data_IF_747820124798
#
_entry.id   IF_747820124798
#
_cell.length_a   1.000
_cell.length_b   1.000
_cell.length_c   1.000
_cell.angle_alpha   90.00
_cell.angle_beta   90.00
_cell.angle_gamma   90.00
#
_symmetry.space_group_name_H-M   'P 1'
#
loop_
_entity.id
_entity.type
_entity.pdbx_description
1 polymer ?
#
# COMPACT_ATOMS: atom_id res chain seq x y z
N UNK A 1 -26.70 13.00 2.98
CA UNK A 1 -25.34 11.90 2.90
C UNK A 1 -25.50 10.82 2.20
N UNK A 2 -24.71 10.79 0.99
CA UNK A 2 -25.09 9.15 0.41
C UNK A 2 -24.06 8.18 1.35
N UNK A 3 -24.84 7.42 1.05
CA UNK A 3 -23.70 6.38 2.20
C UNK A 3 -23.01 5.48 1.66
N UNK A 4 -22.06 6.18 1.34
CA UNK A 4 -19.99 5.46 0.75
C UNK A 4 -20.27 3.99 0.61
N UNK A 5 -21.15 3.43 -0.31
CA UNK A 5 -21.21 1.86 -0.35
C UNK A 5 -19.80 1.09 -0.43
N UNK A 6 -19.41 0.45 1.30
CA UNK A 6 -18.63 -0.06 2.04
C UNK A 6 -18.67 -1.89 2.07
N UNK A 7 -18.41 -1.78 0.40
CA UNK A 7 -18.89 -3.49 0.43
C UNK A 7 -18.42 -4.26 1.57
N UNK A 8 -16.84 -4.34 2.20
CA UNK A 8 -16.15 -5.22 3.01
C UNK A 8 -17.35 -4.99 4.80
N UNK A 9 -17.59 -3.80 4.68
CA UNK A 9 -18.21 -3.92 5.63
C UNK A 9 -19.99 -4.37 5.98
N UNK A 10 -20.44 -4.03 4.78
CA UNK A 10 -21.52 -4.86 4.46
C UNK A 10 -21.48 -6.20 4.37
N UNK A 11 -20.21 -6.54 3.95
CA UNK A 11 -19.96 -8.42 4.19
C UNK A 11 -19.77 -8.73 5.34
N UNK A 12 -18.95 -7.87 6.11
CA UNK A 12 -18.87 -8.27 7.72
C UNK A 12 -19.92 -8.03 8.46
N UNK A 13 -20.93 -7.40 8.23
CA UNK A 13 -22.54 -6.90 8.38
C UNK A 13 -23.36 -8.25 8.50
N UNK A 14 -22.84 -9.00 7.32
CA UNK A 14 -23.45 -10.11 6.77
C UNK A 14 -23.11 -11.36 7.11
N UNK A 15 -21.76 -11.51 7.60
CA UNK A 15 -21.28 -12.52 8.30
C UNK A 15 -21.70 -12.51 9.50
N UNK A 16 -21.61 -11.40 10.55
CA UNK A 16 -21.98 -11.40 12.20
C UNK A 16 -23.44 -12.16 12.13
N UNK A 17 -24.41 -11.13 10.93
CA UNK A 17 -26.03 -11.42 11.08
C UNK A 17 -25.80 -12.87 11.20
N UNK A 18 -25.19 -13.82 10.09
CA UNK A 18 -25.28 -14.95 9.78
C UNK A 18 -24.80 -16.00 11.33
N UNK A 19 -23.50 -15.68 11.70
CA UNK A 19 -23.44 -15.93 12.48
C UNK A 19 -23.90 -16.20 13.82
N UNK A 20 -24.59 -15.38 14.09
CA UNK A 20 -25.62 -15.01 15.48
C UNK A 20 -27.19 -15.84 15.22
N UNK A 21 -27.50 -15.91 14.05
CA UNK A 21 -29.00 -16.79 13.70
C UNK A 21 -28.35 -18.01 13.50
N UNK A 22 -27.28 -18.56 13.36
CA UNK A 22 -27.07 -20.21 13.04
C UNK A 22 -26.87 -20.33 14.82
N UNK A 23 -26.11 -20.04 15.63
CA UNK A 23 -25.49 -19.84 16.85
C UNK A 23 -26.68 -20.17 17.97
N UNK A 24 -27.77 -19.05 17.77
CA UNK A 24 -29.01 -18.95 18.18
C UNK A 24 -29.77 -20.34 17.82
N UNK A 25 -29.97 -20.65 16.48
CA UNK A 25 -30.83 -21.71 15.99
C UNK A 25 -30.21 -23.50 16.35
N UNK A 26 -28.87 -23.29 16.35
CA UNK A 26 -28.22 -24.56 16.41
C UNK A 26 -28.02 -24.75 18.19
N UNK A 27 -28.52 -23.69 18.65
CA UNK A 27 -27.94 -23.75 20.38
C UNK A 27 -28.71 -25.49 21.13
N UNK A 28 -29.83 -25.77 20.72
CA UNK A 28 -30.42 -27.15 20.95
C UNK A 28 -29.73 -28.35 20.43
N UNK A 29 -29.12 -28.56 19.41
CA UNK A 29 -27.77 -29.21 18.69
C UNK A 29 -26.56 -29.36 19.55
N UNK A 30 -26.31 -28.63 20.70
CA UNK A 30 -25.19 -27.67 21.05
C UNK A 30 -23.87 -27.67 20.11
N UNK A 31 -24.46 -26.84 18.99
CA UNK A 31 -23.58 -26.58 17.64
C UNK A 31 -23.69 -24.98 17.74
N UNK A 32 -22.29 -24.36 16.94
CA UNK A 32 -22.28 -23.21 16.82
C UNK A 32 -21.98 -23.41 15.07
N UNK A 33 -22.19 -21.52 14.88
CA UNK A 33 -21.65 -21.27 13.38
C UNK A 33 -20.25 -21.71 12.90
N UNK A 34 -19.48 -21.78 14.18
CA UNK A 34 -17.88 -22.06 13.84
C UNK A 34 -17.56 -23.89 13.64
N UNK A 35 -18.43 -24.45 13.74
CA UNK A 35 -18.19 -26.06 13.56
C UNK A 35 -19.57 -26.51 12.17
N UNK A 36 -20.43 -25.45 12.41
CA UNK A 36 -21.82 -25.69 10.79
C UNK A 36 -20.59 -26.07 9.44
N UNK A 37 -20.16 -25.32 9.22
CA UNK A 37 -19.36 -25.58 7.80
C UNK A 37 -18.69 -26.51 7.61
N UNK A 38 -18.15 -26.69 8.56
CA UNK A 38 -17.02 -28.04 8.85
C UNK A 38 -18.08 -29.56 9.01
N UNK A 39 -19.09 -29.18 9.49
CA UNK A 39 -20.12 -30.47 10.01
C UNK A 39 -20.39 -30.76 8.40
N UNK A 40 -21.26 -30.04 7.58
CA UNK A 40 -21.78 -30.10 6.74
C UNK A 40 -20.75 -30.62 5.94
N UNK A 41 -19.79 -29.89 5.60
CA UNK A 41 -18.35 -30.34 4.98
C UNK A 41 -18.05 -31.71 4.84
N UNK A 42 -17.90 -32.49 5.59
CA UNK A 42 -17.49 -33.52 5.94
C UNK A 42 -18.76 -34.95 5.83
N UNK A 43 -20.46 -33.87 6.12
CA UNK A 43 -21.40 -35.07 5.73
C UNK A 43 -21.35 -34.93 4.49
N UNK A 44 -20.93 -33.53 3.57
CA UNK A 44 -21.26 -34.09 2.04
C UNK A 44 -20.08 -34.67 1.21
N UNK A 45 -19.00 -34.19 2.15
CA UNK A 45 -17.57 -35.40 1.55
C UNK A 45 -17.42 -36.50 2.74
N UNK A 46 -18.10 -37.53 2.76
CA UNK A 46 -17.52 -38.61 3.70
C UNK A 46 -16.24 -38.70 3.36
N UNK A 47 -15.01 -39.25 4.18
CA UNK A 47 -13.66 -39.42 4.20
C UNK A 47 -12.80 -38.46 4.26
N UNK A 48 -13.46 -37.14 3.73
CA UNK A 48 -12.64 -35.55 3.87
C UNK A 48 -11.35 -35.63 4.88
N UNK A 49 -10.38 -35.33 4.53
CA UNK A 49 -9.24 -34.84 5.15
C UNK A 49 -9.44 -33.70 6.31
N UNK A 50 -8.48 -33.52 7.57
CA UNK A 50 -8.21 -32.16 7.77
C UNK A 50 -7.89 -30.76 6.65
N UNK A 51 -6.69 -31.35 5.87
CA UNK A 51 -5.86 -30.62 4.82
C UNK A 51 -6.90 -30.27 4.35
N UNK A 52 -7.79 -30.94 3.71
CA UNK A 52 -8.65 -30.86 2.07
C UNK A 52 -9.75 -29.61 2.86
N UNK A 53 -10.46 -29.67 4.13
CA UNK A 53 -11.43 -28.80 4.87
C UNK A 53 -10.72 -27.27 4.83
N UNK A 54 -8.96 -27.26 5.42
CA UNK A 54 -8.18 -26.06 5.77
C UNK A 54 -8.25 -25.69 4.02
N UNK A 55 -8.05 -26.33 2.85
CA UNK A 55 -7.75 -25.36 1.73
C UNK A 55 -9.83 -25.21 0.84
N UNK A 56 -10.30 -26.00 1.38
CA UNK A 56 -11.40 -25.69 0.59
C UNK A 56 -12.33 -24.30 1.46
N UNK A 57 -12.33 -24.29 2.89
CA UNK A 57 -12.54 -23.38 3.45
C UNK A 57 -11.76 -22.09 3.50
N UNK A 58 -10.41 -21.89 3.40
CA UNK A 58 -9.82 -21.46 3.68
C UNK A 58 -9.84 -20.45 5.34
N UNK A 59 -9.55 -21.98 5.76
CA UNK A 59 -9.54 -21.66 7.30
C UNK A 59 -8.28 -21.73 7.97
N UNK A 60 -7.64 -21.57 9.27
CA UNK A 60 -6.36 -22.09 9.23
C UNK A 60 -6.22 -23.11 10.03
N UNK A 61 -5.26 -24.02 10.02
CA UNK A 61 -5.23 -25.72 10.57
C UNK A 61 -5.26 -25.95 11.83
N UNK A 62 -5.22 -24.46 13.44
CA UNK A 62 -5.81 -24.94 14.13
C UNK A 62 -7.32 -24.62 14.55
N UNK A 63 -7.74 -23.75 13.72
CA UNK A 63 -9.46 -23.70 14.15
C UNK A 63 -9.95 -24.95 13.24
N UNK A 64 -9.51 -25.47 12.00
CA UNK A 64 -10.30 -26.75 11.44
C UNK A 64 -10.24 -28.05 12.70
N UNK A 65 -8.59 -28.15 13.12
CA UNK A 65 -8.58 -29.28 14.31
C UNK A 65 -9.33 -29.02 15.51
N UNK A 66 -9.57 -28.00 15.63
CA UNK A 66 -10.54 -27.55 17.05
C UNK A 66 -11.80 -27.67 17.50
N UNK A 67 -12.17 -27.15 15.89
CA UNK A 67 -13.61 -27.67 15.54
C UNK A 67 -13.90 -29.24 15.28
N UNK A 68 -13.08 -29.81 14.65
CA UNK A 68 -13.41 -30.93 14.67
C UNK A 68 -13.29 -31.46 15.74
N UNK A 69 -12.59 -31.50 16.61
CA UNK A 69 -12.24 -32.37 17.66
C UNK A 69 -13.18 -32.41 18.67
N UNK A 70 -14.05 -31.06 18.66
CA UNK A 70 -15.30 -30.59 19.66
C UNK A 70 -16.58 -31.48 18.62
N UNK A 71 -16.53 -31.38 17.13
CA UNK A 71 -17.67 -32.10 17.05
C UNK A 71 -17.70 -34.03 17.06
N UNK A 72 -16.04 -34.07 17.09
CA UNK A 72 -15.91 -35.69 17.67
C UNK A 72 -16.65 -35.75 18.89
N UNK A 73 -16.13 -35.07 20.11
CA UNK A 73 -16.21 -34.94 21.56
C UNK A 73 -18.25 -34.85 21.45
N UNK A 74 -18.63 -34.20 20.73
CA UNK A 74 -19.89 -34.08 20.77
C UNK A 74 -20.51 -34.95 19.70
N UNK A 75 -20.16 -36.10 19.22
CA UNK A 75 -20.72 -37.22 19.02
C UNK A 75 -21.06 -37.41 16.80
N UNK A 76 -21.20 -36.29 16.76
CA UNK A 76 -21.49 -36.05 15.64
C UNK A 76 -20.75 -36.25 14.57
N UNK A 77 -19.03 -36.02 14.60
CA UNK A 77 -18.33 -36.78 13.70
C UNK A 77 -17.53 -37.70 14.35
N UNK A 78 -16.95 -38.88 13.21
CA UNK A 78 -15.68 -39.90 13.87
C UNK A 78 -14.39 -39.50 12.84
N UNK A 79 -13.11 -39.63 13.62
CA UNK A 79 -12.15 -40.09 12.88
C UNK A 79 -11.36 -40.92 12.74
N UNK A 80 -11.44 -41.28 11.52
CA UNK A 80 -10.56 -42.59 11.48
C UNK A 80 -8.77 -42.54 10.88
N UNK A 81 -8.54 -43.70 11.07
CA UNK A 81 -7.21 -43.61 10.15
C UNK A 81 -7.30 -44.06 8.79
N UNK A 82 -6.68 -43.24 7.58
CA UNK A 82 -7.05 -43.58 6.39
C UNK A 82 -6.64 -44.97 6.18
N UNK A 83 -7.23 -46.13 5.62
CA UNK A 83 -6.47 -47.53 4.92
C UNK A 83 -5.82 -47.18 4.18
N UNK A 84 -5.43 -45.92 3.00
CA UNK A 84 -4.14 -45.32 2.50
C UNK A 84 -3.52 -45.19 2.66
N UNK A 85 -3.50 -44.31 3.49
CA UNK A 85 -2.27 -43.71 4.10
C UNK A 85 -2.20 -43.72 5.94
N UNK A 86 -1.59 -44.33 6.64
CA UNK A 86 -1.63 -44.52 7.75
C UNK A 86 -1.34 -43.73 8.34
N UNK A 87 -0.53 -42.34 8.02
CA UNK A 87 -0.59 -41.23 8.51
C UNK A 87 -1.83 -39.74 8.43
N UNK A 88 -2.72 -40.07 7.17
CA UNK A 88 -3.81 -39.21 7.49
C UNK A 88 -4.95 -39.91 7.72
N UNK A 89 -5.59 -38.40 8.40
CA UNK A 89 -6.79 -39.06 8.61
C UNK A 89 -8.16 -38.62 8.47
N UNK A 90 -9.13 -39.62 8.10
CA UNK A 90 -10.15 -39.42 7.53
C UNK A 90 -11.70 -39.36 8.64
N UNK A 91 -12.48 -38.27 7.89
CA UNK A 91 -13.15 -37.43 8.59
C UNK A 91 -14.76 -38.11 8.43
N UNK A 92 -15.84 -39.08 9.06
CA UNK A 92 -17.29 -39.42 9.03
C UNK A 92 -17.91 -38.92 9.74
N UNK A 93 -19.24 -38.65 9.30
CA UNK A 93 -20.31 -38.45 10.20
C UNK A 93 -20.99 -39.77 10.92
N UNK A 94 -21.79 -39.32 12.06
CA UNK A 94 -22.11 -40.55 12.61
C UNK A 94 -23.61 -40.29 12.84
N UNK A 95 -24.48 -41.55 13.53
CA UNK A 95 -25.85 -41.45 13.13
C UNK A 95 -26.55 -40.44 13.57
N UNK A 96 -25.58 -39.54 14.81
CA UNK A 96 -26.26 -38.29 15.38
C UNK A 96 -26.22 -37.04 14.57
N UNK A 97 -25.75 -37.14 13.47
CA UNK A 97 -25.31 -36.17 12.47
C UNK A 97 -26.57 -36.79 11.16
N UNK A 98 -26.81 -37.90 10.85
CA UNK A 98 -27.67 -38.42 9.60
C UNK A 98 -29.38 -38.45 10.70
N UNK A 99 -29.40 -37.97 11.91
CA UNK A 99 -30.49 -38.11 12.78
C UNK A 99 -31.03 -36.13 12.80
N UNK A 100 -30.11 -35.58 12.67
CA UNK A 100 -30.17 -34.06 12.67
C UNK A 100 -30.00 -33.44 11.41
N UNK A 101 -28.93 -33.97 10.25
CA UNK A 101 -29.18 -33.61 9.02
C UNK A 101 -29.94 -32.51 8.25
N UNK A 102 -31.47 -33.13 8.14
CA UNK A 102 -32.50 -32.75 7.93
C UNK A 102 -32.70 -31.31 8.74
N UNK A 103 -32.71 -31.48 10.09
CA UNK A 103 -32.97 -30.44 10.75
C UNK A 103 -32.08 -29.08 10.73
N UNK A 104 -31.00 -29.70 10.26
CA UNK A 104 -29.68 -28.59 9.85
C UNK A 104 -29.93 -27.88 8.56
N UNK A 105 -30.16 -28.45 7.40
CA UNK A 105 -30.52 -27.66 5.78
C UNK A 105 -31.87 -27.39 5.79
N UNK A 106 -32.24 -27.37 7.21
CA UNK A 106 -33.97 -26.56 7.00
C UNK A 106 -33.47 -25.08 7.59
N UNK A 107 -33.04 -24.80 8.84
CA UNK A 107 -32.05 -24.28 9.34
C UNK A 107 -31.38 -23.06 8.43
N UNK A 108 -30.40 -23.78 7.45
CA UNK A 108 -29.72 -23.12 6.57
C UNK A 108 -31.11 -22.46 5.21
N UNK A 109 -31.61 -23.41 4.98
CA UNK A 109 -32.51 -23.02 3.97
C UNK A 109 -33.33 -21.56 4.54
N UNK A 110 -34.13 -22.06 5.57
CA UNK A 110 -34.33 -20.71 6.43
C UNK A 110 -33.98 -19.38 6.26
N UNK A 111 -32.91 -19.76 6.88
CA UNK A 111 -32.03 -18.32 6.52
C UNK A 111 -31.05 -17.48 5.28
N UNK A 112 -31.44 -18.79 4.06
CA UNK A 112 -30.51 -18.12 3.07
C UNK A 112 -32.12 -17.97 1.94
N UNK A 113 -33.63 -18.19 2.42
CA UNK A 113 -34.64 -17.53 1.59
C UNK A 113 -34.59 -16.16 2.50
N UNK A 114 -34.39 -16.16 4.24
CA UNK A 114 -34.67 -14.38 4.26
C UNK A 114 -33.70 -13.93 4.03
N UNK A 115 -32.37 -13.92 3.99
CA UNK A 115 -31.37 -12.83 3.37
C UNK A 115 -31.04 -12.37 1.88
N UNK A 116 -32.17 -13.58 0.76
CA UNK A 116 -32.98 -13.03 -0.59
C UNK A 116 -33.89 -12.78 -0.27
N UNK A 117 -34.61 -12.48 0.38
CA UNK A 117 -36.50 -12.68 -0.13
C UNK A 117 -36.74 -11.58 -1.26
N UNK A 118 -35.81 -10.79 -0.97
CA UNK A 118 -36.26 -9.38 -2.11
C UNK A 118 -35.47 -9.53 -3.12
N UNK A 119 -34.22 -10.98 -3.53
CA UNK A 119 -33.60 -10.87 -4.98
C UNK A 119 -34.61 -11.90 -5.64
N UNK A 120 -34.51 -11.99 -7.04
CA UNK A 120 -34.58 -12.93 -8.10
C UNK A 120 -33.40 -13.75 -8.04
N UNK A 121 -33.65 -14.66 -8.94
CA UNK A 121 -32.92 -16.02 -9.37
C UNK A 121 -31.37 -15.26 -9.92
N UNK A 122 -31.54 -14.45 -11.29
CA UNK A 122 -30.52 -13.91 -12.01
C UNK A 122 -29.88 -12.78 -11.12
N UNK A 123 -30.40 -12.25 -10.39
CA UNK A 123 -29.80 -11.41 -9.32
C UNK A 123 -28.53 -12.02 -8.50
N UNK A 124 -29.36 -13.33 -7.59
CA UNK A 124 -28.32 -14.33 -6.63
C UNK A 124 -27.23 -14.53 -7.91
N UNK A 125 -27.76 -15.30 -8.83
CA UNK A 125 -26.48 -15.50 -10.14
C UNK A 125 -25.41 -14.82 -10.00
N UNK A 126 -25.86 -13.49 -10.35
CA UNK A 126 -24.88 -12.78 -10.51
C UNK A 126 -23.88 -12.32 -9.64
N UNK A 127 -24.69 -12.18 -8.52
CA UNK A 127 -24.07 -11.35 -6.83
C UNK A 127 -22.95 -12.92 -6.79
N UNK A 128 -23.43 -14.14 -7.04
CA UNK A 128 -22.83 -15.60 -6.31
C UNK A 128 -21.67 -15.27 -7.21
N UNK A 129 -21.42 -15.51 -8.52
CA UNK A 129 -20.06 -15.29 -9.56
C UNK A 129 -19.33 -14.49 -8.83
N UNK A 130 -19.51 -12.66 -8.42
CA UNK A 130 -18.98 -11.99 -8.25
C UNK A 130 -18.20 -11.96 -7.01
N UNK A 131 -19.00 -12.75 -5.90
CA UNK A 131 -18.38 -13.18 -4.53
C UNK A 131 -17.52 -13.80 -4.76
N UNK A 132 -17.79 -15.67 -5.13
CA UNK A 132 -16.90 -16.10 -5.49
C UNK A 132 -15.74 -15.67 -6.40
N UNK A 133 -15.51 -14.83 -7.25
CA UNK A 133 -14.20 -14.29 -8.15
C UNK A 133 -13.79 -13.96 -6.95
N UNK A 134 -14.15 -12.73 -5.98
CA UNK A 134 -13.51 -11.92 -5.63
C UNK A 134 -12.99 -12.53 -4.31
N UNK A 135 -13.67 -13.67 -3.53
CA UNK A 135 -13.25 -14.89 -2.92
C UNK A 135 -12.10 -15.54 -3.16
N UNK A 136 -12.08 -16.15 -4.42
CA UNK A 136 -10.97 -16.60 -5.53
C UNK A 136 -9.48 -15.66 -5.10
N UNK A 137 -10.09 -14.23 -5.83
CA UNK A 137 -9.20 -13.47 -5.60
C UNK A 137 -8.36 -12.82 -4.41
N UNK A 138 -9.00 -13.15 -2.98
CA UNK A 138 -8.65 -13.11 -1.72
C UNK A 138 -7.23 -14.06 -1.11
N UNK A 139 -8.01 -15.67 -1.49
CA UNK A 139 -7.48 -16.61 -1.64
C UNK A 139 -5.82 -17.04 -1.84
N UNK A 140 -5.66 -16.37 -2.93
CA UNK A 140 -4.27 -16.60 -4.28
C UNK A 140 -3.63 -15.28 -3.74
N UNK A 141 -3.75 -14.13 -3.01
CA UNK A 141 -3.61 -13.15 -2.81
C UNK A 141 -2.71 -13.06 -1.75
N UNK A 142 -3.34 -14.28 -0.39
CA UNK A 142 -2.85 -14.41 0.99
C UNK A 142 -1.60 -15.19 0.85
N UNK A 143 -1.47 -15.64 -0.35
CA UNK A 143 -0.27 -16.67 -0.52
C UNK A 143 0.82 -16.14 -1.58
N UNK A 144 0.36 -14.74 -1.36
CA UNK A 144 1.70 -13.87 -2.79
C UNK A 144 2.31 -13.14 -1.95
N UNK A 145 3.91 -13.79 -2.10
CA UNK A 145 5.01 -13.19 -1.29
C UNK A 145 4.92 -11.40 -2.11
N UNK A 146 5.02 -10.09 -1.47
CA UNK A 146 4.81 -9.04 -2.23
C UNK A 146 6.45 -8.60 -2.06
N UNK A 147 6.91 -8.57 -2.89
CA UNK A 147 9.06 -8.12 -2.96
C UNK A 147 8.89 -7.26 -3.94
N UNK A 148 7.64 -6.88 -5.31
CA UNK A 148 7.85 -6.29 -6.30
C UNK A 148 7.25 -4.19 -5.69
N UNK A 149 8.21 -3.30 -5.77
CA UNK A 149 7.70 -2.36 -6.12
C UNK A 149 6.71 -1.72 -6.94
N UNK A 150 5.99 -1.00 -6.69
CA UNK A 150 4.49 -0.59 -7.09
C UNK A 150 4.83 0.64 -7.41
N UNK A 151 4.59 1.28 -8.39
CA UNK A 151 4.20 1.97 -9.51
C UNK A 151 2.16 2.70 -9.55
N UNK A 152 1.98 3.79 -9.38
CA UNK A 152 0.55 4.30 -9.19
C UNK A 152 0.41 5.54 -10.65
N UNK A 153 1.82 5.88 -11.18
CA UNK A 153 1.81 6.87 -12.22
C UNK A 153 3.31 7.12 -13.15
N UNK A 154 2.84 6.40 -14.41
CA UNK A 154 3.91 6.95 -15.44
C UNK A 154 3.66 8.12 -16.25
N UNK A 155 4.54 8.69 -16.11
CA UNK A 155 4.44 10.15 -17.03
C UNK A 155 5.86 9.18 -18.10
N UNK A 156 4.99 9.21 -19.19
CA UNK A 156 6.17 8.73 -20.56
C UNK A 156 6.71 9.38 -20.81
N UNK A 157 6.86 10.65 -20.66
CA UNK A 157 8.09 11.75 -21.47
C UNK A 157 8.53 13.00 -20.60
N UNK A 158 9.34 13.27 -19.96
CA UNK A 158 10.04 14.06 -19.62
C UNK A 158 10.95 14.73 -19.73
N UNK A 159 10.67 16.09 -19.98
CA UNK A 159 12.27 17.10 -20.33
C UNK A 159 12.30 17.94 -19.34
N UNK A 160 11.78 17.54 -18.24
CA UNK A 160 12.69 18.74 -16.52
C UNK A 160 12.95 18.12 -15.53
N UNK A 161 11.74 16.80 -15.33
CA UNK A 161 11.76 15.71 -14.38
C UNK A 161 13.42 15.27 -14.00
N UNK A 162 13.94 14.99 -14.76
CA UNK A 162 15.73 14.55 -14.74
C UNK A 162 16.60 15.80 -16.10
N UNK A 163 16.64 16.77 -16.42
CA UNK A 163 17.24 17.20 -16.92
C UNK A 163 18.96 17.32 -16.69
N UNK A 164 19.34 17.02 -17.78
CA UNK A 164 19.33 17.38 -19.27
C UNK A 164 18.85 16.24 -20.02
N UNK A 165 18.69 14.78 -19.48
CA UNK A 165 18.29 13.44 -19.63
C UNK A 165 16.69 13.39 -20.32
N UNK A 166 16.24 13.16 -21.63
CA UNK A 166 15.02 12.77 -21.92
C UNK A 166 14.72 11.31 -21.04
N UNK A 167 13.77 11.97 -20.41
CA UNK A 167 13.25 10.62 -19.17
C UNK A 167 11.67 10.47 -19.30
N UNK A 168 11.56 9.31 -18.88
CA UNK A 168 10.18 8.88 -18.30
C UNK A 168 10.27 8.96 -16.33
N UNK A 169 8.85 9.13 -15.94
CA UNK A 169 8.96 9.46 -14.14
C UNK A 169 7.93 8.28 -13.93
N UNK A 170 8.07 7.96 -12.52
CA UNK A 170 7.29 6.86 -12.02
C UNK A 170 7.58 6.71 -10.53
N UNK A 171 6.49 6.84 -10.51
CA UNK A 171 5.66 7.40 -9.09
C UNK A 171 4.86 6.46 -8.38
N UNK A 172 5.66 6.09 -7.04
CA UNK A 172 5.45 5.42 -5.88
C UNK A 172 3.58 5.82 -5.09
N UNK A 173 3.45 5.00 -4.51
CA UNK A 173 2.11 5.39 -3.92
C UNK A 173 2.34 4.92 -2.37
N UNK A 174 1.31 5.92 -1.28
CA UNK A 174 1.92 5.54 -0.24
C UNK A 174 2.98 6.74 -0.01
N UNK A 175 2.43 7.78 1.44
CA UNK A 175 4.13 8.44 1.97
C UNK A 175 4.13 8.25 3.34
N UNK A 176 5.38 8.55 4.10
CA UNK A 176 4.78 8.65 5.91
C UNK A 176 4.90 10.19 5.85
N UNK A 177 4.68 11.23 5.46
CA UNK A 177 4.68 12.67 5.67
C UNK A 177 2.71 13.04 4.82
N UNK A 178 2.63 14.18 5.29
CA UNK A 178 1.29 14.80 4.88
C UNK A 178 1.42 16.23 4.51
N UNK A 179 2.44 16.54 3.85
CA UNK A 179 2.24 17.65 3.57
C UNK A 179 1.37 18.07 3.14
N UNK A 180 0.65 19.89 3.64
CA UNK A 180 -0.50 20.26 3.07
C UNK A 180 -0.39 20.60 1.73
N UNK A 181 1.23 20.95 1.10
CA UNK A 181 0.63 21.57 -0.22
C UNK A 181 1.04 20.40 -0.78
N UNK A 182 1.16 19.10 -0.49
CA UNK A 182 1.02 18.04 -1.57
C UNK A 182 0.60 17.60 -2.63
N UNK A 183 0.75 17.77 -4.07
CA UNK A 183 0.08 17.77 -5.04
C UNK A 183 -0.34 17.08 -5.29
N UNK A 184 0.18 15.56 -4.92
CA UNK A 184 -0.57 14.37 -5.22
C UNK A 184 -0.70 13.44 -3.63
N UNK A 185 -2.08 14.00 -3.68
CA UNK A 185 -2.86 14.03 -2.69
C UNK A 185 -3.56 12.52 -2.74
N UNK A 186 -3.84 11.68 -4.38
CA UNK A 186 -3.99 10.60 -4.01
C UNK A 186 -3.16 9.39 -4.15
N UNK A 187 -1.60 9.85 -3.89
CA UNK A 187 -0.93 9.23 -3.61
C UNK A 187 0.00 9.14 -2.79
N UNK A 188 -0.62 9.89 -1.47
CA UNK A 188 -0.50 9.82 -0.44
C UNK A 188 -1.87 9.29 0.36
N UNK A 189 -3.40 9.77 -0.46
CA UNK A 189 -4.56 8.87 0.90
C UNK A 189 -5.25 8.07 -0.68
N UNK A 190 -4.17 6.71 -0.79
CA UNK A 190 -4.68 5.43 -1.80
C UNK A 190 -5.74 5.29 -1.49
N UNK A 191 -6.84 5.10 -2.66
CA UNK A 191 -8.41 4.99 -2.73
C UNK A 191 -7.63 3.63 -2.54
N UNK A 192 -9.06 2.43 -1.82
CA UNK A 192 -8.86 1.27 -1.93
C UNK A 192 -9.01 0.63 -3.50
N UNK A 193 -9.73 1.20 -4.22
CA UNK A 193 -9.99 1.42 -5.81
C UNK A 193 -9.05 1.72 -6.69
N UNK A 194 -7.74 2.22 -5.73
CA UNK A 194 -6.75 2.81 -6.87
C UNK A 194 -5.58 1.38 -6.77
N UNK A 195 -5.57 0.92 -8.20
CA UNK A 195 -4.45 -0.16 -8.68
C UNK A 195 -3.52 0.74 -9.02
N UNK A 196 -2.33 -0.05 -8.67
CA UNK A 196 -1.24 0.26 -9.60
C UNK A 196 -0.69 -0.64 -11.00
N UNK A 197 -0.26 0.50 -11.63
CA UNK A 197 -0.15 -0.15 -12.51
C UNK A 197 0.70 -1.37 -12.80
N UNK A 198 0.35 -2.93 -13.54
CA UNK A 198 0.79 -4.16 -13.90
C UNK A 198 2.75 -4.12 -13.85
N UNK A 199 3.71 -4.54 -13.57
CA UNK A 199 4.94 -4.58 -13.49
C UNK A 199 5.17 -5.10 -14.82
N UNK A 200 4.43 -5.71 -15.32
CA UNK A 200 5.09 -6.33 -16.68
C UNK A 200 4.66 -5.08 -17.61
N UNK A 201 3.65 -4.01 -17.55
CA UNK A 201 3.44 -2.90 -18.35
C UNK A 201 4.32 -1.64 -17.93
N UNK A 202 5.29 -1.74 -16.65
CA UNK A 202 6.11 -1.06 -16.60
C UNK A 202 7.60 -1.70 -17.26
N UNK A 203 7.78 -2.94 -16.69
CA UNK A 203 8.72 -3.78 -17.31
C UNK A 203 9.06 -3.66 -19.03
N UNK A 204 7.69 -3.60 -19.55
CA UNK A 204 7.54 -3.41 -21.08
C UNK A 204 8.14 -2.28 -21.69
N UNK A 205 7.21 -1.29 -20.82
CA UNK A 205 7.83 0.06 -21.40
C UNK A 205 9.20 0.40 -21.19
N UNK A 206 10.01 0.07 -19.95
CA UNK A 206 11.20 0.42 -19.95
C UNK A 206 11.79 -0.17 -20.97
N UNK A 207 12.05 -1.46 -21.04
CA UNK A 207 12.62 -2.29 -22.21
C UNK A 207 12.17 -1.54 -23.86
N UNK A 208 10.83 -1.45 -24.17
CA UNK A 208 10.59 -0.53 -25.53
C UNK A 208 11.56 1.11 -25.31
N UNK A 209 11.64 1.64 -24.68
CA UNK A 209 11.99 3.18 -24.80
C UNK A 209 13.56 3.01 -24.09
N UNK A 210 14.13 2.39 -23.98
CA UNK A 210 15.63 2.33 -23.22
C UNK A 210 16.81 2.75 -24.54
N UNK A 211 16.31 3.01 -25.34
CA UNK A 211 17.14 3.79 -26.60
C UNK A 211 16.79 4.97 -27.02
N UNK A 212 15.42 5.68 -26.55
CA UNK A 212 15.23 6.82 -26.81
C UNK A 212 14.75 7.55 -25.86
N UNK A 213 14.57 6.97 -24.55
CA UNK A 213 14.79 7.44 -23.30
C UNK A 213 16.37 7.28 -22.59
N UNK A 214 16.95 8.57 -21.76
CA UNK A 214 18.33 8.41 -21.34
C UNK A 214 17.93 8.06 -19.70
N UNK A 215 16.58 8.99 -19.13
CA UNK A 215 16.83 8.70 -18.05
C UNK A 215 15.73 8.15 -17.40
N UNK A 216 15.68 7.75 -15.81
CA UNK A 216 13.97 7.61 -15.10
C UNK A 216 14.42 8.26 -13.94
N UNK A 217 13.20 9.68 -13.64
CA UNK A 217 12.83 10.47 -12.40
C UNK A 217 11.71 9.14 -11.26
N UNK A 218 12.28 9.02 -10.83
CA UNK A 218 11.61 8.25 -9.52
C UNK A 218 11.02 9.26 -7.99
N UNK A 219 9.83 9.06 -8.07
CA UNK A 219 9.40 10.07 -6.78
C UNK A 219 7.47 9.66 -6.48
N UNK A 220 6.79 10.58 -6.62
CA UNK A 220 5.75 9.65 -5.94
C UNK A 220 5.16 10.56 -4.33
N UNK A 221 4.65 9.23 -3.71
CA UNK A 221 5.03 9.55 -2.18
C UNK A 221 6.25 9.09 -2.06
N UNK A 222 6.61 8.25 -1.05
CA UNK A 222 8.07 8.30 -0.76
C UNK A 222 8.55 7.16 -1.01
N UNK A 223 9.42 7.15 -2.22
CA UNK A 223 9.90 5.63 -2.94
C UNK A 223 10.90 4.87 -2.08
N UNK A 224 11.38 5.50 -0.83
CA UNK A 224 12.40 4.75 0.15
C UNK A 224 11.19 4.22 1.30
N UNK A 225 10.32 4.54 1.19
CA UNK A 225 9.46 3.29 2.26
C UNK A 225 9.02 2.18 2.10
N UNK A 226 9.57 1.59 0.28
CA UNK A 226 9.13 0.77 -0.01
C UNK A 226 10.62 -0.44 -0.52
N UNK A 227 10.56 -1.41 -0.02
CA UNK A 227 11.33 -2.72 -0.39
C UNK A 227 11.82 -3.49 -1.31
N UNK A 228 11.00 -3.25 -2.45
CA UNK A 228 11.50 -3.69 -3.57
C UNK A 228 12.85 -2.41 -4.09
N UNK A 229 12.30 -1.12 -3.83
CA UNK A 229 13.25 -0.46 -4.61
C UNK A 229 14.28 -0.27 -5.16
N UNK A 230 15.65 -1.41 -4.17
CA UNK A 230 16.57 -1.80 -4.31
C UNK A 230 16.72 -2.64 -6.19
N UNK A 231 15.59 -3.74 -6.13
CA UNK A 231 15.59 -4.74 -6.61
C UNK A 231 15.16 -3.51 -8.32
N UNK A 232 14.27 -3.21 -8.62
CA UNK A 232 13.47 -2.03 -9.43
C UNK A 232 14.75 -1.37 -9.73
N UNK A 233 16.00 -0.59 -9.14
CA UNK A 233 16.98 -0.03 -9.31
C UNK A 233 17.80 -0.43 -10.25
N UNK A 234 18.23 -1.85 -9.69
CA UNK A 234 18.87 -3.00 -10.47
C UNK A 234 18.81 -3.18 -11.38
N UNK A 235 17.02 -3.67 -11.78
CA UNK A 235 16.81 -3.80 -13.48
C UNK A 235 16.72 -2.50 -14.18
N UNK A 236 16.45 -1.63 -13.43
CA UNK A 236 16.54 -0.02 -14.31
C UNK A 236 17.87 0.14 -14.78
N UNK A 237 19.11 -0.01 -14.26
CA UNK A 237 20.32 -0.20 -14.10
C UNK A 237 20.86 -1.22 -15.39
N UNK A 238 20.26 -2.25 -15.46
CA UNK A 238 20.65 -3.01 -16.23
C UNK A 238 20.12 -3.01 -17.64
N UNK A 239 18.96 -2.29 -17.85
CA UNK A 239 18.60 -1.22 -19.17
C UNK A 239 19.32 -0.62 -19.39
N UNK A 240 20.56 0.27 -18.73
CA UNK A 240 21.48 1.39 -18.88
C UNK A 240 20.88 3.03 -19.07
N UNK A 241 19.69 2.68 -18.04
CA UNK A 241 18.77 3.93 -17.60
C UNK A 241 20.15 4.98 -16.37
N UNK A 242 19.83 6.20 -16.76
CA UNK A 242 20.37 7.19 -15.96
C UNK A 242 19.08 7.25 -14.73
N UNK A 243 19.36 7.49 -13.24
CA UNK A 243 18.36 7.49 -12.92
C UNK A 243 18.25 8.55 -12.02
N UNK A 244 16.98 9.47 -11.38
CA UNK A 244 17.23 10.40 -10.28
C UNK A 244 16.14 10.27 -9.31
N UNK A 245 16.69 9.93 -8.65
CA UNK A 245 15.58 9.94 -7.26
C UNK A 245 14.91 10.74 -6.41
N UNK A 246 14.15 11.45 -6.11
CA UNK A 246 13.29 12.15 -4.92
C UNK A 246 12.81 11.57 -4.11
N UNK A 247 13.90 11.87 -2.76
CA UNK A 247 12.66 11.28 -1.21
C UNK A 247 12.91 12.40 -0.42
N UNK A 248 11.69 12.30 0.64
CA UNK A 248 12.04 13.01 1.71
C UNK A 248 12.94 13.25 2.74
N UNK A 249 14.04 11.59 2.51
CA UNK A 249 15.58 11.25 3.11
C UNK A 249 14.90 10.46 4.76
N UNK A 250 13.49 10.08 5.01
CA UNK A 250 13.48 9.94 6.22
C UNK A 250 13.65 8.08 6.25
N UNK A 251 14.50 7.53 5.14
CA UNK A 251 15.10 6.17 4.74
C UNK A 251 16.12 6.37 5.00
N UNK A 252 16.75 6.43 5.91
CA UNK A 252 18.38 6.58 5.64
C UNK A 252 19.47 5.33 5.43
N UNK A 253 18.51 4.21 6.09
CA UNK A 253 19.96 3.01 5.72
C UNK A 253 19.55 2.58 4.33
N UNK A 254 18.55 2.62 4.01
CA UNK A 254 17.81 1.99 2.43
C UNK A 254 18.65 3.18 1.25
N UNK A 255 18.46 4.75 1.42
CA UNK A 255 19.43 5.55 0.49
C UNK A 255 20.94 5.09 0.70
N UNK A 256 21.46 4.97 1.81
CA UNK A 256 23.13 4.68 2.21
C UNK A 256 23.50 3.64 1.37
N UNK A 257 22.50 2.58 1.47
CA UNK A 257 23.05 1.25 0.45
C UNK A 257 22.95 1.63 -0.95
N UNK A 258 21.50 1.98 -1.46
CA UNK A 258 21.35 3.01 -2.54
C UNK A 258 22.53 3.58 -3.35
N UNK A 259 23.62 4.05 -2.09
CA UNK A 259 24.76 5.28 -3.27
C UNK A 259 25.81 4.40 -3.15
N UNK A 260 26.00 3.43 -1.51
CA UNK A 260 27.31 2.40 -1.52
C UNK A 260 26.89 1.63 -2.96
N UNK A 261 25.69 0.89 -3.43
CA UNK A 261 25.51 0.14 -4.57
C UNK A 261 25.06 1.17 -6.03
N UNK A 262 25.58 2.07 -6.04
CA UNK A 262 25.79 3.16 -7.10
C UNK A 262 24.48 3.04 -8.15
N UNK A 263 23.25 2.77 -7.23
CA UNK A 263 21.78 2.03 -8.25
C UNK A 263 21.36 3.47 -8.71
N UNK A 264 21.43 4.74 -8.04
CA UNK A 264 21.03 5.99 -9.08
C UNK A 264 22.48 6.93 -9.37
N UNK A 265 22.28 8.25 -9.65
CA UNK A 265 22.75 8.84 -10.65
C UNK A 265 22.67 9.92 -10.09
N UNK A 266 21.10 10.36 -9.46
CA UNK A 266 21.28 12.01 -8.84
C UNK A 266 20.39 11.71 -7.25
N UNK A 267 20.24 12.04 -6.84
CA UNK A 267 18.96 12.64 -5.25
C UNK A 267 18.56 13.82 -5.39
N UNK A 268 17.36 13.63 -5.67
CA UNK A 268 17.21 15.38 -4.81
C UNK A 268 16.59 14.97 -3.61
N UNK A 269 16.90 15.56 -2.47
CA UNK A 269 17.22 15.37 -1.08
C UNK A 269 15.38 16.86 -0.77
N UNK A 270 14.59 16.23 -0.09
CA UNK A 270 13.69 17.30 -0.30
C UNK A 270 13.35 17.40 1.20
N UNK A 271 13.99 18.67 1.43
CA UNK A 271 13.80 19.14 2.96
C UNK A 271 12.32 19.94 3.17
N UNK A 272 11.62 19.91 3.65
CA UNK A 272 10.46 20.48 3.93
C UNK A 272 10.03 22.00 4.45
N UNK A 273 11.61 22.04 5.49
CA UNK A 273 11.49 23.88 6.29
C UNK A 273 12.50 23.24 7.19
N UNK A 274 12.67 24.45 8.02
CA UNK A 274 13.64 24.48 9.35
C UNK A 274 13.08 23.59 10.23
N UNK A 275 14.17 22.80 10.74
CA UNK A 275 14.34 21.88 12.17
C UNK A 275 12.36 22.34 12.98
N UNK A 276 12.88 23.60 13.41
CA UNK A 276 11.68 24.19 14.24
C UNK A 276 10.47 24.28 13.39
N UNK A 277 9.81 24.05 12.13
CA UNK A 277 9.10 23.97 11.65
C UNK A 277 8.51 23.48 10.57
N UNK A 278 9.54 22.12 11.25
CA UNK A 278 9.47 20.85 10.26
C UNK A 278 7.95 20.00 10.40
N UNK A 279 7.35 19.64 11.26
CA UNK A 279 6.02 19.15 11.98
C UNK A 279 5.42 19.83 11.46
N UNK A 280 5.30 21.28 11.65
CA UNK A 280 3.92 21.52 11.01
C UNK A 280 4.07 22.08 9.12
N UNK A 281 4.72 21.75 8.58
CA UNK A 281 5.26 21.86 7.37
C UNK A 281 4.98 20.62 6.43
N UNK A 282 5.22 19.42 7.07
CA UNK A 282 5.10 17.94 6.64
C UNK A 282 3.42 17.41 7.04
N UNK A 283 2.73 18.24 8.00
CA UNK A 283 1.32 18.29 7.96
C UNK A 283 1.35 16.90 9.25
N UNK A 284 2.17 16.60 9.93
CA UNK A 284 2.53 15.45 11.47
C UNK A 284 2.40 16.28 12.31
N UNK A 285 2.23 16.07 13.56
CA UNK A 285 2.05 16.71 15.31
C UNK A 285 3.52 16.72 15.33
N UNK A 286 4.22 15.62 15.19
CA UNK A 286 5.85 15.60 15.75
C UNK A 286 6.52 14.83 14.33
N UNK A 287 7.97 14.95 14.23
CA UNK A 287 8.88 14.56 13.44
C UNK A 287 10.25 13.75 13.91
N UNK A 288 10.74 12.83 13.71
CA UNK A 288 11.93 12.32 13.87
C UNK A 288 13.03 12.85 12.88
N UNK A 289 13.70 13.72 13.31
CA UNK A 289 14.95 14.55 12.21
C UNK A 289 16.14 13.66 11.99
N UNK A 290 16.44 12.69 12.71
CA UNK A 290 17.06 11.96 12.75
C UNK A 290 18.05 11.80 11.57
N UNK A 291 16.96 10.50 10.69
CA UNK A 291 17.62 9.93 9.88
C UNK A 291 17.52 10.96 8.21
N UNK A 292 16.44 12.13 8.48
CA UNK A 292 17.21 13.65 7.38
C UNK A 292 18.49 13.56 7.67
N UNK A 293 19.02 14.15 8.73
CA UNK A 293 19.84 14.60 8.91
C UNK A 293 21.05 13.50 8.40
N UNK A 294 20.72 12.41 8.48
CA UNK A 294 21.69 11.04 8.57
C UNK A 294 21.65 10.99 6.90
N UNK A 295 21.05 10.67 6.23
CA UNK A 295 21.24 11.38 4.85
C UNK A 295 21.28 12.44 3.89
N UNK A 296 20.98 13.61 4.83
CA UNK A 296 21.72 15.04 4.20
C UNK A 296 23.18 14.70 4.45
N UNK A 297 23.66 14.36 5.64
CA UNK A 297 25.33 14.40 6.15
C UNK A 297 26.03 12.91 5.15
N UNK A 298 25.50 12.44 5.08
CA UNK A 298 26.08 11.39 3.73
C UNK A 298 26.04 11.42 2.76
N UNK A 299 24.88 12.51 1.89
CA UNK A 299 24.89 12.64 0.46
C UNK A 299 26.18 14.44 0.37
N UNK A 300 26.21 15.31 1.43
CA UNK A 300 27.13 16.31 1.93
C UNK A 300 28.61 15.57 2.37
N UNK A 301 29.45 14.46 2.36
CA UNK A 301 30.14 13.73 2.81
C UNK A 301 30.71 13.15 1.43
N UNK A 302 29.59 12.30 0.75
CA UNK A 302 29.42 11.79 -0.74
C UNK A 302 30.07 12.67 -1.60
N UNK A 303 31.11 12.20 -2.68
CA UNK A 303 31.46 12.68 -4.13
C UNK A 303 29.78 12.48 -4.97
N UNK A 304 28.82 12.48 -4.71
CA UNK A 304 27.82 12.11 -5.48
C UNK A 304 26.88 13.68 -5.90
N UNK A 305 26.56 13.56 -6.93
CA UNK A 305 25.90 14.58 -7.30
C UNK A 305 24.00 14.91 -6.76
N UNK A 306 23.64 15.43 -6.02
CA UNK A 306 22.60 16.21 -5.31
C UNK A 306 22.30 17.33 -5.31
N UNK A 307 20.93 17.35 -5.23
CA UNK A 307 20.39 18.86 -4.82
C UNK A 307 19.60 18.41 -3.93
N UNK A 308 19.57 19.78 -2.40
CA UNK A 308 17.93 19.88 -1.71
C UNK A 308 17.50 20.66 -2.37
N UNK A 309 15.65 19.82 -2.14
CA UNK A 309 14.70 20.79 -3.15
C UNK A 309 14.28 21.21 -1.91
N UNK A 310 13.25 22.53 -1.98
CA UNK A 310 12.58 23.41 -0.96
C UNK A 310 11.15 23.63 -1.63
N UNK A 311 10.16 23.12 -1.38
CA UNK A 311 8.65 23.84 -1.69
C UNK A 311 8.52 24.79 -0.99
N UNK A 312 8.64 26.54 -1.40
CA UNK A 312 8.32 27.28 -0.73
C UNK A 312 6.72 27.19 -0.55
N UNK A 313 6.02 27.89 0.56
CA UNK A 313 4.90 28.00 0.93
C UNK A 313 4.71 29.14 1.93
N UNK A 314 3.98 29.97 1.20
CA UNK A 314 3.88 31.15 2.28
C UNK A 314 3.63 31.20 3.90
N UNK A 315 2.55 30.58 3.85
CA UNK A 315 2.11 30.09 5.43
C UNK A 315 3.48 28.99 6.04
N UNK A 316 4.10 28.80 5.50
CA UNK A 316 4.65 27.45 6.43
C UNK A 316 6.32 28.28 6.37
N UNK A 317 6.33 29.58 5.72
CA UNK A 317 8.17 29.81 5.31
C UNK A 317 7.77 31.56 5.72
N UNK A 318 9.22 31.54 6.34
CA UNK A 318 9.12 32.98 5.92
C UNK A 318 10.73 33.44 6.72
N UNK A 319 11.18 34.67 6.75
CA UNK A 319 12.73 35.25 6.69
C UNK A 319 13.46 34.15 7.90
N UNK A 320 12.81 34.17 8.91
CA UNK A 320 13.59 33.37 10.12
C UNK A 320 13.81 32.06 9.86
N UNK A 321 12.53 31.20 9.57
CA UNK A 321 12.85 29.87 9.27
C UNK A 321 14.04 29.71 7.74
N UNK A 322 13.80 30.33 6.90
CA UNK A 322 14.41 30.10 5.76
C UNK A 322 16.45 30.80 6.35
N UNK A 323 16.77 31.02 7.17
CA UNK A 323 17.82 31.34 7.63
C UNK A 323 18.03 29.88 8.74
N UNK A 324 17.57 29.73 9.38
CA UNK A 324 17.55 28.72 10.33
C UNK A 324 17.78 27.56 9.51
N UNK A 325 17.24 27.69 8.41
CA UNK A 325 17.44 26.25 7.16
C UNK A 325 18.56 26.15 6.63
N UNK A 326 18.92 27.43 6.40
CA UNK A 326 20.05 27.55 5.62
C UNK A 326 21.53 27.17 6.70
N UNK A 327 21.09 27.93 8.14
CA UNK A 327 22.36 27.11 8.65
C UNK A 327 22.32 25.79 9.26
N UNK A 328 21.12 25.01 8.97
CA UNK A 328 20.58 23.62 9.09
C UNK A 328 21.58 22.58 7.51
N UNK A 329 21.23 23.46 6.64
CA UNK A 329 21.61 22.66 5.22
C UNK A 329 23.36 23.46 5.40
N UNK A 330 23.75 24.35 5.94
CA UNK A 330 25.50 24.50 5.33
C UNK A 330 26.22 23.40 5.28
N UNK A 331 26.37 23.84 3.72
CA UNK A 331 27.81 23.02 3.28
C UNK A 331 26.97 22.21 2.08
N UNK A 332 25.89 22.50 2.11
CA UNK A 332 25.04 21.99 0.43
C UNK A 332 25.77 22.73 -0.53
N UNK A 333 26.00 22.24 -1.63
CA UNK A 333 26.09 22.67 -2.74
C UNK A 333 25.54 23.48 -3.88
N UNK A 334 24.11 22.44 -3.93
CA UNK A 334 22.98 22.93 -4.86
C UNK A 334 21.61 23.15 -4.06
N UNK A 335 20.74 24.09 -4.10
CA UNK A 335 19.21 24.22 -3.48
C UNK A 335 18.53 24.59 -4.46
N UNK A 336 17.68 24.03 -5.07
CA UNK A 336 16.39 24.15 -5.74
C UNK A 336 15.36 24.67 -4.92
N UNK A 337 14.57 26.25 -5.28
CA UNK A 337 13.96 26.44 -4.60
C UNK A 337 12.47 26.64 -5.57
N UNK A 338 11.42 25.43 -4.92
CA UNK A 338 10.44 25.62 -5.92
C UNK A 338 8.94 26.01 -5.55
N UNK A 339 8.46 27.72 -5.97
CA UNK A 339 7.53 28.40 -5.16
C UNK A 339 6.17 26.79 -5.42
N UNK A 340 5.92 27.07 -4.31
CA UNK A 340 4.22 25.98 -4.51
C UNK A 340 2.85 26.67 -5.53
N UNK A 341 2.38 25.45 -6.59
CA UNK A 341 1.71 25.98 -7.67
C UNK A 341 0.57 25.02 -6.55
N UNK A 342 -1.01 25.44 -6.83
CA UNK A 342 -2.08 24.52 -6.40
C UNK A 342 -2.43 23.97 -7.49
N UNK A 343 -3.17 23.19 -7.59
CA UNK A 343 -3.83 22.48 -8.61
C UNK A 343 -4.87 21.18 -8.13
N UNK A 344 -5.17 20.48 -8.74
CA UNK A 344 -6.41 19.70 -8.70
C UNK A 344 -6.47 18.52 -7.46
N UNK A 345 -5.13 18.01 -7.56
CA UNK A 345 -4.83 17.05 -6.51
C UNK A 345 -3.91 17.91 -5.11
N UNK A 346 -4.01 18.80 -5.10
CA UNK A 346 -3.52 19.19 -3.56
C UNK A 346 -4.45 18.68 -2.48
N UNK A 347 -3.48 18.81 -1.24
CA UNK A 347 -4.44 18.07 -0.16
C UNK A 347 -4.89 19.59 0.56
N UNK A 348 -4.48 20.77 0.57
CA UNK A 348 -5.01 21.60 1.03
C UNK A 348 -4.91 22.95 0.32
N UNK A 349 -6.06 23.40 -0.67
CA UNK A 349 -6.32 24.38 -1.76
C UNK A 349 -6.51 26.31 -0.40
N UNK A 350 -5.77 25.89 0.55
CA UNK A 350 -5.69 27.16 1.39
C UNK A 350 -4.70 27.90 1.35
N UNK A 351 -3.32 27.26 0.79
CA UNK A 351 -1.89 27.54 0.59
C UNK A 351 -1.77 28.66 -0.35
N UNK A 352 -0.96 29.15 -0.29
CA UNK A 352 -0.42 30.04 -1.10
C UNK A 352 1.21 29.99 -1.68
N UNK A 353 1.77 30.37 -3.16
CA UNK A 353 2.95 31.04 -3.20
C UNK A 353 3.24 32.07 -2.74
N UNK A 354 4.79 32.19 -1.85
CA UNK A 354 5.20 33.30 -1.56
C UNK A 354 5.11 34.14 -2.87
N UNK A 355 5.49 35.69 -3.15
CA UNK A 355 5.60 36.30 -4.14
C UNK A 355 6.71 36.81 -4.54
N UNK A 356 7.23 36.93 -5.82
CA UNK A 356 8.76 36.62 -6.34
C UNK A 356 9.48 37.47 -5.68
N UNK A 357 9.24 38.83 -4.97
CA UNK A 357 9.97 39.47 -4.05
C UNK A 357 10.40 38.42 -2.86
N UNK A 358 9.51 38.10 -2.42
CA UNK A 358 9.86 37.34 -1.49
C UNK A 358 11.07 36.11 -1.88
N UNK A 359 10.47 35.56 -2.40
CA UNK A 359 11.87 34.58 -3.16
C UNK A 359 12.76 34.70 -3.40
N UNK A 360 12.79 36.09 -4.00
CA UNK A 360 14.44 36.56 -4.19
C UNK A 360 15.26 36.70 -2.89
N UNK A 361 14.04 37.25 -1.82
CA UNK A 361 14.67 37.47 -0.11
C UNK A 361 15.22 36.26 0.10
N UNK A 362 14.77 35.08 0.05
CA UNK A 362 15.10 33.57 0.65
C UNK A 362 16.24 33.33 -0.26
N UNK A 363 16.37 33.45 -1.20
CA UNK A 363 17.32 32.91 -1.97
C UNK A 363 18.56 33.63 -2.08
N UNK A 364 18.63 35.02 -1.36
CA UNK A 364 19.15 35.97 -0.95
C UNK A 364 19.73 35.34 0.52
N UNK A 365 19.10 34.91 1.34
CA UNK A 365 19.18 35.06 2.61
C UNK A 365 20.15 32.91 2.60
N UNK A 366 19.64 32.20 1.75
CA UNK A 366 20.24 30.91 1.46
C UNK A 366 21.69 30.98 0.73
N UNK A 367 21.97 32.03 0.14
CA UNK A 367 23.16 32.02 -1.04
C UNK A 367 24.27 32.28 0.25
N UNK A 368 23.75 32.58 1.45
CA UNK A 368 24.94 32.92 2.41
C UNK A 368 25.24 31.62 3.50
N UNK A 369 24.96 30.70 3.16
CA UNK A 369 25.44 28.99 3.62
C UNK A 369 25.73 28.31 2.31
N UNK A 370 24.77 28.45 1.02
CA UNK A 370 24.99 27.09 -0.34
C UNK A 370 25.32 28.45 -1.15
N UNK A 371 26.45 27.37 -1.90
CA UNK A 371 27.23 27.77 -2.99
C UNK A 371 26.10 28.25 -4.44
N UNK A 372 25.17 27.70 -4.41
CA UNK A 372 24.30 27.71 -5.56
C UNK A 372 22.68 27.05 -5.08
N UNK A 373 22.01 28.47 -5.69
CA UNK A 373 20.52 28.43 -5.06
C UNK A 373 19.74 29.17 -6.73
N UNK A 374 19.21 27.92 -6.90
CA UNK A 374 18.22 28.00 -8.41
C UNK A 374 16.69 28.13 -7.83
N UNK A 375 15.63 29.28 -8.49
CA UNK A 375 14.70 29.01 -8.75
C UNK A 375 13.79 28.82 -9.74
N UNK A 376 13.16 27.20 -9.43
CA UNK A 376 12.57 26.57 -10.33
C UNK A 376 10.98 26.77 -10.67
N UNK A 377 10.45 26.97 -11.99
CA UNK A 377 9.15 27.32 -12.25
C UNK A 377 8.90 28.53 -12.39
N UNK A 378 9.13 29.75 -12.22
CA UNK A 378 8.91 31.41 -12.29
C UNK A 378 9.95 31.36 -13.82
N UNK A 379 9.15 31.10 -14.50
CA UNK A 379 9.40 31.43 -16.13
C UNK A 379 8.21 31.90 -16.11
N UNK A 380 7.60 32.98 -16.01
CA UNK A 380 6.83 34.22 -17.10
C UNK A 380 5.19 34.06 -17.09
#
# INVERSE_FOLDING_TARGET
>A
MEKQNDLLMDSSILYRSTQKYYDKMLQDLNLSYAQLPILIEIYENEGISLQQIVQVGGYDKGTVTKNVQKLNTLGYVSILTSAKDKRAKELYTTALTKKHISEIYGIRRDWWHHITQDLNADEIEVFSRFYQTLSNHARSYADLEKTHLQFYKLKKLSLSDFDPYLSCSLYTGGCNLKCPYCHSKDLVYLKENMYPIANEKISEYLKSHHKDLEGIYISGGEPLMHEGILSFLQYAKSLNYKIKLHTNGMFYDRLKRILEDGLVDYVSLDIKNAPSAYAKTCGVEDVDLMDIEKSLNELKASSFDYDVYITLVDEFHNEKTIDELGQWIQGVHHVVLQPFKDCQTTIDHSLHSPNFDQILKYKTILEQYVKHVEIRGNQT
#
